data_IF_341424422974
#
_entry.id   IF_341424422974
#
_cell.length_a   1.000
_cell.length_b   1.000
_cell.length_c   1.000
_cell.angle_alpha   90.00
_cell.angle_beta   90.00
_cell.angle_gamma   90.00
#
_symmetry.space_group_name_H-M   'P 1'
#
loop_
_entity.id
_entity.type
_entity.pdbx_description
1 polymer ?
#
# COMPACT_ATOMS: atom_id res chain seq x y z
N UNK A 1 -0.70 -6.32 35.06
CA UNK A 1 -1.69 -5.75 34.19
C UNK A 1 -1.57 -4.29 34.38
N UNK A 2 -1.05 -3.25 33.55
CA UNK A 2 -0.75 -1.65 33.59
C UNK A 2 -2.40 -1.00 33.90
N UNK A 3 -2.47 -0.01 34.70
CA UNK A 3 -3.38 0.70 35.05
C UNK A 3 -3.78 1.56 34.07
N UNK A 4 -5.13 1.93 34.03
CA UNK A 4 -5.44 2.89 32.72
C UNK A 4 -4.92 4.01 32.71
N UNK A 5 -4.43 4.56 33.53
CA UNK A 5 -3.84 5.79 33.29
C UNK A 5 -2.34 5.75 32.52
N UNK A 6 -1.60 4.29 32.63
CA UNK A 6 -0.39 3.94 32.13
C UNK A 6 -0.45 3.52 31.18
N UNK A 7 -1.86 2.89 30.63
CA UNK A 7 -2.02 2.55 28.80
C UNK A 7 -2.04 4.10 27.97
N UNK A 8 -2.78 4.76 29.09
CA UNK A 8 -3.00 6.47 27.93
C UNK A 8 -2.25 7.04 28.01
N UNK A 9 -0.88 6.96 29.14
CA UNK A 9 0.69 7.84 28.80
C UNK A 9 1.45 6.68 27.73
N UNK A 10 1.33 5.38 27.59
CA UNK A 10 1.65 5.34 26.56
C UNK A 10 1.49 5.34 24.64
N UNK A 11 -0.06 5.51 25.24
CA UNK A 11 -0.80 5.86 23.46
C UNK A 11 0.21 7.07 23.48
N UNK A 12 -0.10 8.07 24.64
CA UNK A 12 0.85 9.51 24.21
C UNK A 12 1.60 9.87 23.21
N UNK A 13 2.67 8.77 23.99
CA UNK A 13 4.23 8.41 23.72
C UNK A 13 4.52 8.21 22.67
N UNK A 14 3.67 6.77 21.56
CA UNK A 14 3.79 6.46 20.71
C UNK A 14 3.42 7.56 18.98
N UNK A 15 1.87 7.72 20.09
CA UNK A 15 1.58 9.13 18.73
C UNK A 15 2.51 10.33 18.40
N UNK A 16 3.27 10.47 19.90
CA UNK A 16 3.99 11.45 19.42
C UNK A 16 5.45 10.78 18.77
N UNK A 17 5.79 9.50 19.04
CA UNK A 17 7.17 9.13 18.03
C UNK A 17 6.39 9.04 16.51
N UNK A 18 5.42 8.74 15.95
CA UNK A 18 4.53 8.22 15.05
C UNK A 18 4.54 9.69 14.24
N UNK A 19 3.64 11.02 14.98
CA UNK A 19 3.87 12.21 14.63
C UNK A 19 5.23 12.78 14.35
N UNK A 20 6.63 12.37 15.05
CA UNK A 20 8.06 12.95 14.99
C UNK A 20 8.41 12.26 13.62
N UNK A 21 8.11 11.21 13.14
CA UNK A 21 8.03 10.21 12.40
C UNK A 21 7.60 10.65 10.66
N UNK A 22 6.63 11.31 10.92
CA UNK A 22 5.95 11.22 9.36
C UNK A 22 6.26 12.90 9.12
N UNK A 23 6.28 13.56 10.40
CA UNK A 23 6.35 14.89 9.82
C UNK A 23 8.12 15.27 9.35
N UNK A 24 9.00 14.15 9.37
CA UNK A 24 10.27 14.04 8.50
C UNK A 24 10.56 14.52 7.66
N UNK A 25 11.19 15.59 6.93
CA UNK A 25 11.08 15.47 5.09
C UNK A 25 11.98 14.28 4.75
N UNK A 26 11.45 14.18 3.56
CA UNK A 26 11.42 12.90 2.75
C UNK A 26 11.66 13.20 1.47
N UNK A 27 12.67 12.53 0.58
CA UNK A 27 13.25 12.66 -0.74
C UNK A 27 12.34 11.75 -1.54
N UNK A 28 12.52 12.45 -2.95
CA UNK A 28 11.83 11.46 -4.11
C UNK A 28 12.32 10.63 -4.06
N UNK A 29 11.49 9.48 -4.70
CA UNK A 29 11.83 7.87 -4.96
C UNK A 29 12.07 7.84 -6.02
N UNK A 30 12.05 8.96 -7.05
CA UNK A 30 12.84 8.54 -8.29
C UNK A 30 14.27 8.97 -8.15
N UNK A 31 14.71 7.71 -8.73
CA UNK A 31 16.36 7.37 -8.74
C UNK A 31 17.33 8.92 -9.35
N UNK A 32 18.05 8.81 -8.98
CA UNK A 32 18.98 10.07 -8.93
C UNK A 32 18.09 11.67 -8.65
N UNK A 33 17.41 11.54 -8.02
CA UNK A 33 16.30 12.65 -7.23
C UNK A 33 16.65 13.15 -6.39
N UNK A 34 17.36 14.12 -5.65
CA UNK A 34 17.94 14.56 -4.47
C UNK A 34 16.66 15.91 -3.99
N UNK A 35 15.69 16.08 -4.33
CA UNK A 35 14.26 17.06 -3.96
C UNK A 35 13.45 16.39 -2.87
N UNK A 36 12.50 17.02 -2.17
CA UNK A 36 12.03 16.82 -1.47
C UNK A 36 10.52 15.97 -1.89
N UNK A 37 9.87 15.37 -1.15
CA UNK A 37 9.04 15.04 -1.85
C UNK A 37 7.42 15.64 -0.79
N UNK A 38 6.51 15.65 -1.41
CA UNK A 38 5.14 16.02 -1.31
C UNK A 38 4.44 15.08 -0.96
N UNK A 39 2.97 15.44 -0.48
CA UNK A 39 2.08 14.25 -0.50
C UNK A 39 1.65 14.20 -1.30
N UNK A 40 1.76 12.99 -2.27
CA UNK A 40 0.93 12.27 -4.06
C UNK A 40 0.12 11.46 -3.03
N UNK A 41 -1.06 11.36 -4.24
CA UNK A 41 -2.37 10.56 -3.98
C UNK A 41 -1.52 8.98 -4.33
N UNK A 42 -2.08 7.74 -3.49
CA UNK A 42 -2.07 6.50 -4.15
C UNK A 42 -2.55 6.49 -5.22
N UNK A 43 -4.15 7.09 -5.24
CA UNK A 43 -4.68 7.02 -6.52
C UNK A 43 -5.46 8.37 -6.90
N UNK A 44 -5.86 8.48 -8.10
CA UNK A 44 -5.66 10.02 -8.34
C UNK A 44 -7.46 10.51 -7.82
N UNK A 45 -6.95 11.68 -7.29
CA UNK A 45 -7.92 12.77 -6.09
C UNK A 45 -9.03 12.57 -7.13
N UNK A 46 -8.66 13.94 -8.23
CA UNK A 46 -9.61 14.63 -8.46
C UNK A 46 -10.18 13.05 -10.37
N UNK A 47 -11.34 12.66 -9.82
CA UNK A 47 -11.44 11.18 -10.80
C UNK A 47 -12.05 10.01 -9.68
N UNK A 48 -10.83 9.18 -9.21
CA UNK A 48 -11.10 8.09 -8.66
C UNK A 48 -11.67 8.23 -7.25
N UNK A 49 -10.94 8.96 -6.51
CA UNK A 49 -11.37 8.56 -4.91
C UNK A 49 -12.52 10.00 -5.21
N UNK A 50 -12.64 11.13 -5.87
CA UNK A 50 -13.78 12.49 -5.28
C UNK A 50 -14.88 11.72 -5.69
N UNK A 51 -14.71 10.10 -6.78
CA UNK A 51 -16.09 9.71 -6.89
C UNK A 51 -17.04 8.64 -6.27
N UNK A 52 -16.34 8.57 -4.77
CA UNK A 52 -16.84 7.67 -4.04
C UNK A 52 -16.93 8.64 -2.80
N UNK A 53 -16.36 9.94 -2.84
CA UNK A 53 -16.57 10.76 -1.79
C UNK A 53 -17.85 11.37 -1.72
N UNK A 54 -18.51 11.58 -0.23
CA UNK A 54 -19.55 12.41 0.32
C UNK A 54 -19.16 13.85 1.09
N UNK A 55 -19.42 14.84 0.20
CA UNK A 55 -19.11 15.84 1.19
C UNK A 55 -17.52 16.32 1.20
N UNK A 56 -16.83 15.92 0.50
CA UNK A 56 -14.96 16.10 0.29
C UNK A 56 -14.80 14.45 1.08
N UNK A 57 -15.15 13.88 1.82
CA UNK A 57 -14.58 12.98 2.52
C UNK A 57 -15.33 11.43 2.18
N UNK A 58 -14.30 10.52 2.81
CA UNK A 58 -13.77 9.19 2.61
C UNK A 58 -14.05 8.12 3.88
N UNK A 59 -14.05 7.11 3.84
CA UNK A 59 -13.31 6.34 5.23
C UNK A 59 -12.41 5.69 4.75
N UNK A 60 -11.24 5.58 5.89
CA UNK A 60 -9.57 4.83 5.26
C UNK A 60 -9.95 3.78 6.43
N UNK A 61 -9.63 2.71 5.97
CA UNK A 61 -9.08 1.81 6.97
C UNK A 61 -7.87 2.11 7.53
N UNK A 62 -7.39 1.81 8.88
CA UNK A 62 -6.08 2.51 9.09
C UNK A 62 -5.88 1.57 10.28
N UNK A 63 -4.46 0.98 10.72
CA UNK A 63 -4.60 0.50 11.50
C UNK A 63 -4.34 1.43 12.81
N UNK A 64 -5.00 1.08 13.73
CA UNK A 64 -4.79 1.52 15.43
C UNK A 64 -4.36 0.47 16.16
N UNK A 65 -3.25 0.37 16.49
CA UNK A 65 -2.83 -0.27 17.66
C UNK A 65 -2.90 -0.03 18.73
N UNK A 66 -4.42 0.10 19.12
CA UNK A 66 -4.81 1.21 20.62
C UNK A 66 -6.29 0.67 20.60
N UNK A 67 -6.78 0.24 19.84
CA UNK A 67 -8.02 -0.24 20.24
C UNK A 67 -7.75 -1.80 20.12
N UNK A 68 -9.07 -2.37 20.75
CA UNK A 68 -9.28 -3.69 20.77
C UNK A 68 -9.25 -4.55 19.38
N UNK A 69 -9.73 -3.83 18.55
CA UNK A 69 -9.65 -3.79 17.02
C UNK A 69 -8.28 -3.19 16.07
N UNK A 70 -7.34 -4.06 16.17
CA UNK A 70 -6.28 -3.64 15.20
C UNK A 70 -6.41 -2.43 13.76
N UNK A 71 -7.47 -2.65 13.44
CA UNK A 71 -8.12 -1.58 12.09
C UNK A 71 -9.03 -0.94 12.29
N UNK A 72 -9.57 0.33 11.93
CA UNK A 72 -10.34 1.03 12.32
C UNK A 72 -11.13 1.85 11.12
N UNK A 73 -11.94 2.53 10.74
CA UNK A 73 -12.40 3.56 9.47
C UNK A 73 -12.03 4.80 10.45
N UNK A 74 -11.11 5.48 9.46
CA UNK A 74 -11.41 7.11 10.29
C UNK A 74 -12.06 7.69 8.67
N UNK A 75 -12.58 8.79 9.51
CA UNK A 75 -13.76 9.86 8.48
C UNK A 75 -12.20 10.87 7.92
N UNK A 76 -11.91 10.87 6.80
CA UNK A 76 -11.17 11.46 6.31
C UNK A 76 -11.21 12.57 4.99
N UNK A 77 -10.99 13.59 5.19
CA UNK A 77 -10.88 14.85 3.77
C UNK A 77 -10.01 14.06 2.59
N UNK A 78 -10.56 14.38 1.28
CA UNK A 78 -10.44 14.08 0.40
C UNK A 78 -8.83 13.87 0.01
N UNK A 79 -8.51 15.18 0.29
CA UNK A 79 -6.89 15.80 0.15
C UNK A 79 -5.78 15.48 1.27
N UNK A 80 -6.65 14.39 1.90
CA UNK A 80 -5.42 13.78 2.96
C UNK A 80 -5.57 12.42 2.87
N UNK A 81 -6.82 11.67 2.54
CA UNK A 81 -6.93 10.58 2.21
C UNK A 81 -6.00 9.65 1.34
N UNK A 82 -5.46 8.72 1.71
CA UNK A 82 -5.01 7.71 0.41
C UNK A 82 -3.44 8.58 0.23
N UNK A 83 -2.94 9.59 0.76
CA UNK A 83 -1.80 10.36 0.81
C UNK A 83 -0.32 9.67 1.26
N UNK A 84 0.43 9.62 0.41
CA UNK A 84 1.95 9.63 1.58
C UNK A 84 3.05 10.37 0.76
N UNK A 85 4.14 10.85 1.54
CA UNK A 85 5.37 11.56 0.79
C UNK A 85 6.33 10.47 -0.29
N UNK A 86 5.52 10.47 -1.35
CA UNK A 86 6.44 9.38 -2.82
C UNK A 86 7.33 10.26 -3.56
N UNK A 87 6.71 11.54 -4.09
CA UNK A 87 7.21 11.96 -5.52
C UNK A 87 7.54 13.62 -4.98
N UNK A 88 8.26 14.15 -5.71
CA UNK A 88 8.56 15.73 -5.72
C UNK A 88 7.69 16.26 -6.36
N UNK A 89 7.59 17.62 -6.18
CA UNK A 89 6.23 18.54 -7.29
C UNK A 89 6.71 19.98 -7.44
N UNK A 90 7.52 20.45 -7.07
CA UNK A 90 8.58 21.86 -7.73
C UNK A 90 8.38 22.06 -8.52
N UNK A 91 8.14 23.51 -8.86
CA UNK A 91 7.49 24.29 -10.01
C UNK A 91 8.54 24.15 -11.33
N UNK A 92 9.80 23.36 -10.78
CA UNK A 92 11.20 23.37 -11.78
C UNK A 92 11.67 21.94 -11.89
N UNK A 93 10.77 20.72 -10.84
CA UNK A 93 10.57 19.72 -11.03
C UNK A 93 9.83 18.93 -10.25
N UNK A 94 8.88 17.80 -11.39
CA UNK A 94 7.46 17.63 -10.68
C UNK A 94 7.37 15.94 -11.00
N UNK A 95 7.81 15.18 -10.59
CA UNK A 95 8.15 13.70 -10.65
C UNK A 95 6.39 13.37 -10.40
N UNK A 96 6.11 13.99 -9.62
CA UNK A 96 4.51 13.39 -9.19
C UNK A 96 3.09 13.22 -10.55
N UNK A 97 3.53 14.95 -10.82
CA UNK A 97 2.49 14.93 -12.17
C UNK A 97 2.69 14.63 -13.54
N UNK A 98 4.63 14.69 -13.45
CA UNK A 98 5.21 14.48 -14.92
C UNK A 98 4.86 12.64 -15.18
N UNK A 99 5.10 11.86 -14.47
CA UNK A 99 5.47 10.61 -14.38
C UNK A 99 3.93 10.16 -14.57
N UNK A 100 3.25 10.39 -13.68
CA UNK A 100 1.85 9.55 -13.51
C UNK A 100 0.91 10.61 -14.66
N UNK A 101 1.06 11.38 -15.30
CA UNK A 101 0.38 12.32 -16.42
C UNK A 101 -0.78 11.44 -17.05
N UNK A 102 -0.73 10.14 -17.30
CA UNK A 102 -1.36 9.24 -17.98
C UNK A 102 -2.80 8.37 -17.01
N UNK A 103 -1.88 8.38 -15.52
CA UNK A 103 -3.43 8.16 -14.81
C UNK A 103 -3.97 9.49 -14.18
N UNK A 104 -3.47 10.32 -14.21
CA UNK A 104 -4.09 11.57 -13.73
C UNK A 104 -5.07 12.18 -14.85
N UNK A 105 -5.37 11.68 -15.67
CA UNK A 105 -6.08 12.73 -16.57
C UNK A 105 -7.85 12.12 -16.58
N UNK A 106 -8.91 13.07 -17.02
CA UNK A 106 -10.21 12.37 -16.68
C UNK A 106 -10.59 11.31 -17.31
N UNK A 107 -10.02 10.67 -18.51
CA UNK A 107 -9.93 9.76 -18.73
C UNK A 107 -9.03 8.65 -19.28
N UNK A 108 -8.91 7.88 -17.88
CA UNK A 108 -7.91 6.72 -17.86
C UNK A 108 -7.98 5.45 -18.97
N UNK A 109 -7.21 5.45 -19.64
CA UNK A 109 -6.66 4.33 -20.30
C UNK A 109 -6.55 2.74 -19.18
N UNK A 110 -7.14 2.18 -18.83
CA UNK A 110 -7.38 1.52 -17.87
C UNK A 110 -6.72 -0.41 -18.67
N UNK A 111 -6.52 -0.33 -20.36
CA UNK A 111 -6.29 -1.54 -21.05
C UNK A 111 -4.92 -1.11 -21.23
N UNK A 112 -4.22 -0.29 -21.30
CA UNK A 112 -2.83 0.13 -21.55
C UNK A 112 -1.78 -0.54 -20.66
N UNK A 113 -0.92 -1.60 -21.01
CA UNK A 113 0.30 -1.90 -20.49
C UNK A 113 0.92 -0.77 -19.05
N UNK A 114 1.14 0.40 -19.96
CA UNK A 114 2.02 1.57 -19.22
C UNK A 114 0.87 1.90 -18.32
N UNK A 115 -0.53 2.32 -18.14
CA UNK A 115 -1.38 2.96 -17.29
C UNK A 115 -1.27 1.92 -15.70
N UNK A 116 -1.94 0.53 -16.29
CA UNK A 116 -1.41 -0.42 -15.34
C UNK A 116 -0.55 -0.85 -14.38
N UNK A 117 1.25 -0.36 -15.33
CA UNK A 117 2.39 -0.13 -14.54
C UNK A 117 2.45 0.85 -13.91
N UNK A 118 1.86 1.97 -14.08
CA UNK A 118 1.91 3.06 -13.43
C UNK A 118 1.14 3.11 -12.26
N UNK A 119 0.15 2.75 -11.70
CA UNK A 119 -0.80 2.35 -10.78
C UNK A 119 0.26 1.39 -10.10
N UNK A 120 0.70 0.31 -10.72
CA UNK A 120 1.84 -0.45 -9.76
C UNK A 120 2.64 0.13 -9.03
N UNK A 121 3.31 0.81 -10.09
CA UNK A 121 4.25 1.76 -9.60
C UNK A 121 4.29 2.52 -8.18
N UNK A 122 3.50 3.25 -8.33
CA UNK A 122 2.73 4.56 -7.25
C UNK A 122 2.20 3.55 -6.15
N UNK A 123 1.49 2.22 -5.80
CA UNK A 123 1.41 1.52 -4.96
C UNK A 123 2.56 0.96 -4.63
N UNK A 124 3.67 0.46 -5.09
CA UNK A 124 5.11 0.18 -4.70
C UNK A 124 5.92 1.09 -4.10
N UNK A 125 5.42 2.56 -4.28
CA UNK A 125 6.58 3.34 -3.82
C UNK A 125 5.67 3.64 -2.32
N UNK A 126 4.60 3.33 -2.58
CA UNK A 126 3.49 4.05 -1.52
C UNK A 126 4.22 2.44 -0.39
N UNK A 127 4.07 1.29 -0.63
CA UNK A 127 4.72 0.31 0.11
C UNK A 127 6.27 0.48 0.50
N UNK A 128 7.00 0.59 -0.25
CA UNK A 128 8.33 1.06 0.47
C UNK A 128 8.14 2.16 1.47
N UNK A 129 7.40 3.68 1.13
CA UNK A 129 7.32 4.33 2.10
C UNK A 129 7.07 4.38 3.58
N UNK A 130 5.85 3.06 3.54
CA UNK A 130 4.95 2.46 4.45
C UNK A 130 5.80 1.86 5.39
N UNK A 131 6.63 0.77 4.68
CA UNK A 131 7.65 0.02 5.51
C UNK A 131 9.21 0.64 5.74
N UNK A 132 9.79 2.05 5.31
CA UNK A 132 10.47 3.07 6.08
C UNK A 132 10.04 3.80 7.32
N UNK A 133 8.75 4.26 6.93
CA UNK A 133 8.37 4.56 8.29
C UNK A 133 7.74 4.15 9.79
N UNK A 134 7.67 2.35 9.31
CA UNK A 134 7.49 1.41 10.70
C UNK A 134 8.68 1.23 10.92
N UNK A 135 9.51 0.80 9.83
CA UNK A 135 11.01 0.60 10.56
C UNK A 135 11.46 1.66 11.30
N UNK A 136 11.43 3.13 10.72
CA UNK A 136 11.99 4.38 11.86
C UNK A 136 11.00 4.37 13.19
N UNK A 137 9.44 4.20 13.06
CA UNK A 137 9.10 4.44 14.38
C UNK A 137 9.37 3.23 15.25
N UNK A 138 9.71 1.71 14.77
CA UNK A 138 10.22 0.74 15.66
C UNK A 138 11.14 0.76 16.18
N UNK A 139 12.22 1.86 15.49
CA UNK A 139 13.84 2.46 16.10
C UNK A 139 13.71 3.22 16.75
N UNK A 140 12.59 3.95 16.92
CA UNK A 140 12.94 5.07 17.91
C UNK A 140 11.88 4.54 19.08
N UNK A 141 11.02 4.02 18.96
CA UNK A 141 10.41 3.28 20.24
C UNK A 141 11.26 2.38 21.28
N UNK A 142 12.11 1.62 20.11
CA UNK A 142 13.25 0.85 20.62
C UNK A 142 14.17 2.01 21.33
N UNK A 143 14.58 2.53 20.65
CA UNK A 143 16.02 3.55 21.33
C UNK A 143 14.98 4.44 22.72
N UNK A 144 13.90 4.50 22.68
CA UNK A 144 13.55 5.29 23.50
C UNK A 144 13.80 4.60 25.27
N UNK A 145 14.32 5.08 26.67
CA UNK A 145 14.37 4.38 27.86
C UNK A 145 13.11 3.93 28.09
N UNK A 146 12.15 4.55 28.04
CA UNK A 146 11.13 4.96 28.57
C UNK A 146 10.23 3.58 28.47
N UNK A 147 10.07 3.43 27.39
CA UNK A 147 9.40 2.36 26.40
C UNK A 147 10.12 0.92 26.43
N UNK A 148 11.25 1.15 26.15
CA UNK A 148 12.05 0.00 26.62
C UNK A 148 12.12 -0.68 27.64
N UNK A 149 11.80 -0.62 29.00
CA UNK A 149 12.18 -0.95 29.93
C UNK A 149 11.03 -1.68 30.16
N UNK A 150 10.12 -1.02 29.71
CA UNK A 150 8.02 -2.10 29.96
C UNK A 150 8.18 -3.12 29.47
N UNK A 151 8.88 -3.11 28.16
CA UNK A 151 9.09 -5.02 27.35
C UNK A 151 9.85 -5.49 27.93
N UNK A 152 9.86 -6.92 28.32
CA UNK A 152 10.19 -7.78 29.03
C UNK A 152 11.88 -7.59 28.20
N UNK A 153 12.97 -7.34 28.73
CA UNK A 153 13.80 -7.15 28.17
C UNK A 153 14.60 -8.21 26.68
N UNK A 154 14.65 -9.55 27.51
CA UNK A 154 14.45 -10.79 26.00
C UNK A 154 13.32 -10.32 25.17
N UNK A 155 12.10 -10.74 25.14
CA UNK A 155 10.94 -10.69 24.26
C UNK A 155 11.14 -9.34 23.59
N UNK A 156 11.12 -8.08 23.87
CA UNK A 156 11.76 -7.13 23.47
C UNK A 156 12.63 -6.35 22.32
N UNK A 157 13.90 -6.84 22.67
CA UNK A 157 14.81 -7.46 21.49
C UNK A 157 14.51 -8.40 20.94
N UNK A 158 14.39 -9.79 21.21
CA UNK A 158 13.74 -10.29 19.86
C UNK A 158 12.57 -9.99 18.80
N UNK A 159 11.47 -9.78 19.36
CA UNK A 159 10.49 -8.91 19.09
C UNK A 159 10.99 -7.67 17.49
N UNK A 160 12.00 -6.95 18.22
CA UNK A 160 12.61 -5.99 17.42
C UNK A 160 13.75 -6.55 16.37
N UNK A 161 14.34 -6.94 16.84
CA UNK A 161 15.13 -8.10 15.61
C UNK A 161 14.55 -8.64 15.07
N UNK A 162 13.61 -9.52 14.81
CA UNK A 162 13.17 -10.32 13.96
C UNK A 162 11.84 -9.54 13.53
N UNK A 163 11.42 -8.79 13.60
CA UNK A 163 10.16 -7.52 12.85
C UNK A 163 11.55 -6.90 12.24
N UNK A 164 12.80 -6.33 12.43
CA UNK A 164 13.51 -5.32 11.75
C UNK A 164 13.97 -6.07 10.69
N UNK A 165 14.50 -7.60 10.95
CA UNK A 165 15.14 -8.20 9.64
C UNK A 165 13.83 -8.76 8.41
N UNK A 166 12.33 -8.83 9.26
CA UNK A 166 11.82 -9.04 7.89
C UNK A 166 11.04 -7.78 7.55
N UNK A 167 11.04 -6.57 7.97
CA UNK A 167 11.15 -5.21 7.35
C UNK A 167 12.03 -5.22 6.68
N UNK A 168 13.18 -5.01 6.53
CA UNK A 168 14.05 -4.65 6.00
C UNK A 168 14.50 -5.87 4.62
N UNK A 169 13.68 -7.24 5.19
CA UNK A 169 13.66 -7.64 3.70
C UNK A 169 12.89 -7.55 2.88
N UNK A 170 11.63 -7.32 3.56
CA UNK A 170 10.40 -6.57 2.59
C UNK A 170 11.12 -5.53 1.90
N UNK A 171 11.73 -4.54 2.21
CA UNK A 171 12.17 -3.17 1.05
C UNK A 171 13.54 -3.80 0.56
N UNK A 172 13.96 -4.69 0.44
CA UNK A 172 14.82 -5.73 -0.19
C UNK A 172 14.00 -5.33 -1.78
N UNK A 173 13.03 -6.66 -1.71
CA UNK A 173 12.35 -7.34 -2.34
C UNK A 173 11.15 -6.34 -2.99
N UNK A 174 11.03 -5.16 -2.19
CA UNK A 174 10.10 -4.06 -2.80
C UNK A 174 10.90 -3.30 -3.98
N UNK A 175 12.53 -3.50 -3.28
CA UNK A 175 13.59 -2.41 -3.99
C UNK A 175 13.72 -2.61 -5.19
N UNK A 176 13.78 -4.43 -5.56
CA UNK A 176 14.13 -4.91 -6.57
C UNK A 176 13.20 -5.10 -7.57
N UNK A 177 11.46 -4.74 -7.23
CA UNK A 177 10.67 -4.63 -7.57
C UNK A 177 10.69 -3.18 -8.28
N UNK A 178 10.79 -2.62 -7.89
CA UNK A 178 11.11 -0.57 -8.20
C UNK A 178 11.88 -0.69 -9.40
N UNK A 179 13.35 -1.15 -8.77
CA UNK A 179 14.16 -1.34 -10.35
C UNK A 179 13.55 -1.63 -11.44
N UNK A 180 12.92 -3.00 -11.56
CA UNK A 180 12.22 -3.64 -12.92
C UNK A 180 10.94 -2.99 -13.20
N UNK A 181 10.30 -2.26 -12.62
CA UNK A 181 9.24 -1.09 -12.87
C UNK A 181 9.74 0.25 -13.32
N UNK A 182 10.95 0.45 -12.75
CA UNK A 182 11.13 1.76 -13.04
C UNK A 182 12.08 1.60 -14.63
N UNK A 183 12.65 0.28 -14.66
CA UNK A 183 13.24 0.17 -16.08
C UNK A 183 12.23 0.27 -17.61
N UNK A 184 11.22 -0.61 -16.63
CA UNK A 184 10.31 -0.99 -17.76
C UNK A 184 9.11 0.13 -17.91
N UNK A 185 9.07 1.47 -17.30
CA UNK A 185 8.84 3.02 -17.48
C UNK A 185 9.69 3.99 -18.59
N UNK A 186 11.08 3.85 -18.17
CA UNK A 186 12.33 4.55 -19.15
C UNK A 186 11.83 3.75 -20.59
N UNK A 187 11.75 2.30 -20.54
CA UNK A 187 11.66 2.07 -21.94
C UNK A 187 10.32 2.24 -22.83
N UNK A 188 9.63 2.85 -22.08
CA UNK A 188 8.27 2.54 -22.92
C UNK A 188 7.66 1.62 -23.13
N UNK A 189 7.98 0.96 -22.34
CA UNK A 189 7.11 -0.74 -22.83
C UNK A 189 5.45 -0.85 -22.86
N UNK A 190 5.43 -0.92 -24.20
CA UNK A 190 3.89 -1.32 -24.67
C UNK A 190 3.16 -2.51 -24.87
N UNK A 191 3.14 -3.39 -23.64
CA UNK A 191 2.63 -5.07 -23.20
C UNK A 191 3.84 -6.04 -24.25
N UNK A 192 5.38 -5.84 -23.98
CA UNK A 192 6.27 -6.45 -23.79
C UNK A 192 6.94 -6.86 -22.77
N UNK A 193 6.55 -5.93 -21.66
CA UNK A 193 7.33 -6.21 -20.34
C UNK A 193 7.40 -7.35 -19.28
N UNK A 194 7.95 -7.21 -18.26
CA UNK A 194 8.63 -8.45 -17.72
C UNK A 194 7.20 -8.61 -16.81
N UNK A 195 5.99 -7.39 -16.44
CA UNK A 195 4.95 -7.99 -15.60
C UNK A 195 3.62 -8.44 -16.48
N UNK A 196 3.09 -9.13 -16.13
CA UNK A 196 1.52 -9.15 -17.02
C UNK A 196 0.35 -8.73 -16.42
N UNK A 197 -0.75 -8.25 -16.57
CA UNK A 197 -1.64 -7.89 -15.77
C UNK A 197 -2.79 -8.14 -16.62
N UNK A 198 -3.85 -8.88 -15.34
CA UNK A 198 -4.94 -9.05 -15.66
C UNK A 198 -6.20 -8.05 -15.25
N UNK A 199 -7.26 -7.90 -16.59
CA UNK A 199 -8.20 -6.68 -15.70
C UNK A 199 -9.38 -7.50 -15.84
N UNK A 200 -10.85 -7.26 -14.69
CA UNK A 200 -12.16 -7.72 -14.99
C UNK A 200 -12.74 -6.48 -14.61
N UNK A 201 -13.50 -6.37 -15.06
CA UNK A 201 -14.88 -5.31 -14.89
C UNK A 201 -15.75 -5.47 -14.25
N UNK A 202 -16.48 -5.50 -12.90
CA UNK A 202 -17.90 -5.51 -12.29
C UNK A 202 -18.31 -4.46 -12.33
N UNK A 203 -19.64 -4.72 -11.69
CA UNK A 203 -20.20 -3.16 -11.29
C UNK A 203 -20.09 -2.76 -9.90
N UNK A 204 -19.94 -1.35 -10.11
CA UNK A 204 -19.77 -0.26 -9.52
C UNK A 204 -19.81 -0.69 -7.58
N UNK A 205 -18.22 -0.77 -7.13
CA UNK A 205 -18.59 -0.79 -5.81
C UNK A 205 -17.46 0.47 -5.02
N UNK A 206 -17.90 1.44 -4.10
CA UNK A 206 -17.24 2.46 -3.83
C UNK A 206 -16.29 2.29 -2.73
N UNK A 207 -15.24 1.76 -3.14
CA UNK A 207 -14.18 0.78 -2.58
C UNK A 207 -13.08 1.49 -3.27
N UNK A 208 -11.84 1.71 -2.76
CA UNK A 208 -10.63 2.07 -3.58
C UNK A 208 -9.12 1.87 -2.82
N UNK A 209 -8.49 0.38 -3.32
CA UNK A 209 -7.43 0.29 -3.26
C UNK A 209 -6.71 -0.18 -4.55
N UNK A 210 -5.22 0.57 -3.79
CA UNK A 210 -3.69 0.15 -5.11
C UNK A 210 -2.80 -0.28 -4.14
N UNK A 211 -2.48 -1.25 -3.78
CA UNK A 211 -1.66 -1.83 -3.33
C UNK A 211 -0.32 -3.11 -4.25
N UNK A 212 0.51 -3.08 -3.42
CA UNK A 212 1.17 -4.60 -3.79
C UNK A 212 1.62 -5.64 -2.47
N UNK A 213 1.84 -6.50 -2.73
CA UNK A 213 1.81 -7.71 -1.63
C UNK A 213 2.45 -9.08 -2.10
N UNK A 214 3.40 -9.22 -1.18
CA UNK A 214 3.94 -10.89 -1.70
C UNK A 214 3.56 -12.32 -1.83
N UNK A 215 3.05 -13.24 -2.81
CA UNK A 215 2.53 -13.83 -3.13
C UNK A 215 2.66 -14.97 -2.00
N UNK A 216 4.19 -15.30 -1.57
CA UNK A 216 5.17 -16.46 -0.89
C UNK A 216 4.13 -16.12 0.53
N UNK A 217 3.79 -17.33 1.13
CA UNK A 217 3.20 -17.32 2.79
C UNK A 217 4.47 -17.52 3.68
N UNK A 218 4.19 -16.91 4.51
CA UNK A 218 5.24 -16.60 5.32
C UNK A 218 5.90 -17.74 5.93
N UNK A 219 5.55 -19.06 6.21
CA UNK A 219 5.97 -20.09 5.84
C UNK A 219 7.27 -20.62 4.85
N UNK A 220 7.25 -19.63 3.68
CA UNK A 220 7.61 -20.22 2.29
C UNK A 220 9.20 -18.79 2.72
N UNK A 221 8.56 -18.20 3.38
CA UNK A 221 9.50 -16.59 3.33
C UNK A 221 10.83 -17.16 4.31
N UNK A 222 10.20 -17.66 5.33
CA UNK A 222 11.12 -18.18 6.70
C UNK A 222 12.18 -19.07 5.66
N UNK A 223 11.80 -20.26 4.76
CA UNK A 223 12.86 -21.30 4.07
C UNK A 223 13.35 -20.45 2.82
N UNK A 224 12.80 -19.65 2.49
CA UNK A 224 14.07 -18.69 1.82
C UNK A 224 14.97 -18.31 2.03
N UNK A 225 14.61 -17.71 3.52
CA UNK A 225 15.86 -16.49 4.52
C UNK A 225 16.97 -17.74 4.57
N UNK A 226 16.46 -19.34 5.21
CA UNK A 226 17.43 -20.17 5.44
C UNK A 226 18.34 -21.00 3.82
N UNK A 227 17.75 -21.00 2.73
CA UNK A 227 18.28 -22.22 1.50
C UNK A 227 18.85 -20.63 0.77
N UNK A 228 19.00 -19.40 0.76
CA UNK A 228 19.67 -18.23 0.14
C UNK A 228 18.66 -17.76 -0.70
N UNK A 229 18.78 -16.36 -0.60
CA UNK A 229 17.35 -15.38 -1.15
C UNK A 229 16.76 -15.39 -2.43
N UNK A 230 15.97 -16.36 -2.67
CA UNK A 230 15.26 -15.96 -3.57
C UNK A 230 14.40 -14.44 -3.36
N UNK A 231 14.66 -13.84 -4.85
CA UNK A 231 13.89 -12.80 -4.62
C UNK A 231 11.47 -13.33 -4.41
N UNK A 232 10.81 -12.55 -3.86
CA UNK A 232 9.45 -12.69 -3.55
C UNK A 232 8.90 -12.62 -4.52
N UNK A 233 8.14 -12.90 -5.45
CA UNK A 233 7.07 -12.86 -6.23
C UNK A 233 6.12 -11.87 -5.65
N UNK A 234 6.28 -10.20 -5.90
CA UNK A 234 5.27 -9.29 -6.13
C UNK A 234 3.49 -10.10 -6.94
N UNK A 235 2.68 -9.26 -5.99
CA UNK A 235 1.50 -9.16 -6.95
C UNK A 235 0.82 -7.72 -6.78
N UNK A 236 0.58 -7.07 -7.82
CA UNK A 236 0.03 -5.62 -7.93
C UNK A 236 -1.29 -6.27 -7.60
N UNK A 237 -2.32 -5.40 -6.93
CA UNK A 237 -4.01 -5.42 -6.81
C UNK A 237 -4.44 -3.88 -6.40
N UNK A 238 -5.09 -3.85 -7.41
CA UNK A 238 -5.88 -2.36 -7.69
C UNK A 238 -7.42 -2.71 -8.26
N UNK A 239 -8.14 -1.94 -6.91
CA UNK A 239 -10.10 -1.86 -6.93
C UNK A 239 -10.02 -0.12 -7.18
N UNK A 240 -10.63 -0.22 -8.56
CA UNK A 240 -10.43 1.15 -9.07
C UNK A 240 -12.13 1.59 -9.55
N UNK A 241 -12.53 2.55 -8.58
CA UNK A 241 -14.17 2.97 -9.07
C UNK A 241 -13.65 3.92 -10.17
N UNK A 242 -14.55 3.47 -11.27
CA UNK A 242 -14.46 4.23 -12.66
C UNK A 242 -15.59 4.39 -13.23
N UNK A 243 -16.39 5.87 -13.37
CA UNK A 243 -17.47 6.09 -14.05
C UNK A 243 -18.45 5.23 -12.96
N UNK A 244 -19.43 4.22 -14.15
CA UNK A 244 -20.42 3.29 -13.53
C UNK A 244 -19.93 2.16 -13.16
N UNK A 245 -18.62 1.85 -13.32
CA UNK A 245 -18.14 0.58 -12.84
C UNK A 245 -16.72 0.61 -11.97
N UNK A 246 -16.47 -0.93 -11.59
CA UNK A 246 -15.03 -0.94 -10.85
C UNK A 246 -14.29 -1.55 -11.92
N UNK A 247 -12.91 -1.38 -11.60
CA UNK A 247 -11.88 -2.32 -12.61
C UNK A 247 -10.98 -2.69 -11.57
N UNK A 248 -11.00 -4.09 -11.27
CA UNK A 248 -10.22 -5.16 -10.66
C UNK A 248 -9.13 -4.90 -11.75
N UNK A 249 -7.87 -4.86 -11.33
CA UNK A 249 -6.81 -4.75 -12.22
C UNK A 249 -5.46 -5.62 -11.25
N UNK A 250 -5.12 -6.60 -11.88
CA UNK A 250 -4.24 -7.54 -11.21
C UNK A 250 -3.25 -7.71 -12.36
N UNK A 251 -1.45 -7.77 -11.45
CA UNK A 251 -0.57 -7.66 -12.27
C UNK A 251 0.85 -8.74 -11.19
N UNK A 252 1.13 -9.30 -12.17
CA UNK A 252 2.65 -10.54 -11.71
C UNK A 252 3.56 -10.20 -12.93
N UNK A 253 4.66 -10.68 -12.21
CA UNK A 253 5.85 -11.12 -13.19
C UNK A 253 5.15 -12.37 -14.19
N UNK A 254 5.77 -12.11 -15.35
CA UNK A 254 5.37 -13.35 -16.47
C UNK A 254 6.02 -14.56 -16.07
N UNK A 255 7.11 -14.65 -15.91
CA UNK A 255 7.79 -15.85 -15.17
C UNK A 255 7.16 -16.75 -14.01
N UNK A 256 6.20 -15.84 -12.81
CA UNK A 256 5.16 -16.18 -12.70
C UNK A 256 4.28 -17.00 -12.50
N UNK A 257 3.79 -17.00 -13.66
CA UNK A 257 2.36 -17.30 -14.61
C UNK A 257 1.78 -18.61 -13.83
N UNK A 258 2.81 -19.75 -14.14
CA UNK A 258 3.05 -20.76 -13.54
C UNK A 258 2.27 -21.69 -11.94
N UNK A 259 2.99 -20.20 -11.42
CA UNK A 259 2.16 -20.18 -9.67
C UNK A 259 1.21 -19.04 -9.72
N UNK A 260 1.19 -18.29 -9.59
CA UNK A 260 0.19 -17.12 -9.71
C UNK A 260 -0.97 -16.94 -10.39
N UNK A 261 -0.77 -17.45 -11.76
CA UNK A 261 -1.81 -17.64 -12.87
C UNK A 261 -3.17 -18.12 -12.21
N UNK A 262 -2.84 -19.87 -11.57
CA UNK A 262 -4.15 -20.49 -11.38
C UNK A 262 -4.79 -19.78 -10.28
N UNK A 263 -4.16 -18.99 -10.21
CA UNK A 263 -4.88 -18.17 -8.16
C UNK A 263 -5.68 -16.80 -8.73
N UNK A 264 -4.98 -16.34 -9.77
CA UNK A 264 -5.56 -14.64 -10.10
C UNK A 264 -6.01 -14.90 -10.85
N UNK A 265 -5.85 -15.74 -12.26
CA UNK A 265 -6.68 -16.38 -13.38
C UNK A 265 -8.11 -16.72 -13.21
N UNK A 266 -8.32 -17.47 -11.55
CA UNK A 266 -9.51 -17.93 -11.61
C UNK A 266 -10.45 -16.82 -11.51
N UNK A 267 -10.10 -15.61 -10.38
CA UNK A 267 -10.50 -14.42 -10.14
C UNK A 267 -11.21 -13.64 -11.46
N UNK A 268 -10.88 -14.23 -12.81
CA UNK A 268 -11.00 -13.26 -14.11
C UNK A 268 -12.94 -13.85 -14.32
N UNK A 269 -12.56 -15.08 -14.08
CA UNK A 269 -13.64 -16.59 -14.44
C UNK A 269 -14.92 -16.50 -13.29
N UNK A 270 -14.10 -16.31 -12.10
CA UNK A 270 -15.20 -16.64 -11.01
C UNK A 270 -16.68 -16.44 -11.20
N UNK A 271 -17.86 -16.44 -10.38
CA UNK A 271 -18.95 -15.84 -10.57
C UNK A 271 -18.28 -14.51 -9.74
N UNK A 272 -19.69 -13.66 -9.58
CA UNK A 272 -19.39 -12.00 -9.05
C UNK A 272 -19.77 -12.25 -7.93
N UNK A 273 -20.36 -13.23 -7.26
CA UNK A 273 -20.47 -13.45 -5.84
C UNK A 273 -19.07 -14.01 -5.48
N UNK A 274 -18.43 -14.84 -5.82
CA UNK A 274 -17.15 -15.37 -5.40
C UNK A 274 -16.46 -14.58 -5.18
N UNK A 275 -16.04 -13.76 -6.08
CA UNK A 275 -15.43 -12.27 -6.71
C UNK A 275 -15.08 -11.62 -5.41
N UNK A 276 -16.73 -10.90 -5.20
CA UNK A 276 -16.77 -10.09 -4.03
C UNK A 276 -16.19 -10.49 -3.06
N UNK A 277 -16.44 -12.11 -2.43
CA UNK A 277 -16.09 -12.57 -1.26
C UNK A 277 -14.57 -12.78 -1.29
N UNK A 278 -13.80 -12.90 -2.44
CA UNK A 278 -12.12 -13.12 -2.82
C UNK A 278 -11.66 -11.34 -2.77
N UNK A 279 -12.32 -10.75 -2.97
CA UNK A 279 -12.10 -9.34 -3.00
C UNK A 279 -11.87 -8.57 -1.30
N UNK A 280 -12.98 -9.10 -0.89
CA UNK A 280 -13.15 -8.86 0.42
C UNK A 280 -12.30 -9.95 1.72
N UNK A 281 -11.99 -10.99 1.12
CA UNK A 281 -10.42 -12.13 1.68
C UNK A 281 -9.19 -11.02 1.58
N UNK A 282 -9.17 -10.59 -0.15
CA UNK A 282 -7.93 -9.95 -0.23
C UNK A 282 -7.44 -8.80 0.74
N UNK A 283 -8.58 -7.88 0.54
CA UNK A 283 -8.85 -6.50 1.56
C UNK A 283 -8.46 -6.68 2.93
N UNK A 284 -8.96 -7.82 4.05
CA UNK A 284 -8.50 -8.13 5.14
C UNK A 284 -7.39 -9.00 5.27
N UNK A 285 -6.67 -9.34 4.60
CA UNK A 285 -5.46 -10.11 4.58
C UNK A 285 -4.68 -9.55 4.01
N UNK A 286 -4.23 -8.23 2.93
CA UNK A 286 -3.38 -7.26 2.67
C UNK A 286 -3.69 -5.74 2.48
N UNK A 287 -5.22 -5.89 2.39
CA UNK A 287 -5.12 -4.30 2.75
C UNK A 287 -5.36 -3.52 3.85
N UNK A 288 -4.58 -3.48 4.37
CA UNK A 288 -3.83 -2.20 5.41
C UNK A 288 -4.34 -0.95 5.26
N UNK A 289 -4.88 -0.76 4.03
CA UNK A 289 -5.10 0.80 3.59
C UNK A 289 -5.94 0.72 2.29
N UNK A 290 -6.83 1.26 2.72
CA UNK A 290 -8.24 1.08 1.32
C UNK A 290 -9.37 1.94 1.67
N UNK A 291 -9.83 2.77 1.09
CA UNK A 291 -11.26 3.72 0.67
C UNK A 291 -12.16 3.37 0.63
N UNK A 292 -13.27 3.30 1.24
CA UNK A 292 -14.96 3.20 0.72
C UNK A 292 -15.64 4.69 1.05
N UNK A 293 -16.74 4.58 0.38
CA UNK A 293 -17.44 5.84 0.49
C UNK A 293 -18.00 5.84 1.98
N UNK A 294 -18.96 7.04 2.57
CA UNK A 294 -19.40 7.07 3.77
C UNK A 294 -20.89 6.00 3.70
N UNK A 295 -21.19 5.43 2.71
CA UNK A 295 -22.67 5.23 2.22
C UNK A 295 -22.24 3.36 2.61
N UNK A 296 -20.97 2.97 2.07
CA UNK A 296 -20.53 1.83 2.17
C UNK A 296 -20.25 1.48 3.93
N UNK A 297 -19.61 2.69 4.77
CA UNK A 297 -19.23 2.80 5.52
C UNK A 297 -20.17 2.76 6.51
N UNK A 298 -21.29 2.97 6.53
CA UNK A 298 -22.47 3.61 6.86
C UNK A 298 -23.15 2.05 7.17
N UNK A 299 -23.36 1.42 5.63
CA UNK A 299 -24.27 0.44 5.64
C UNK A 299 -23.56 -1.23 6.14
N UNK A 300 -22.37 -0.89 6.04
CA UNK A 300 -21.94 -2.69 5.82
C UNK A 300 -20.72 -2.72 6.73
N UNK A 301 -19.50 -1.44 7.15
CA UNK A 301 -18.50 -1.46 7.81
C UNK A 301 -18.70 -1.41 9.40
N UNK A 302 -19.97 -0.13 9.67
CA UNK A 302 -20.17 0.37 10.67
C UNK A 302 -20.56 -0.74 11.52
N UNK A 303 -19.88 -1.48 12.33
CA UNK A 303 -20.60 -2.26 13.21
C UNK A 303 -20.06 -1.22 14.86
#
# INVERSE_FOLDING_TARGET
>A
MASHSEEQQLRAKRDAIERKVDLRKRVCFVDGCGKYAINSHILQKNGIINSISENNHVYQLLADNFKEHYYCFKKKGINEAYTFKGFCGSDDHNHDSELFKNIEQNSINLNDYYSQLLFSYRSLVYKLREREITKEIALEWYMNPELSIRMDRAMGRNWYTVESANIEMSIKDALVAKETVENEIHQNSTGQGYFQFHKRVIPRIEICCSQCFNYELANETTIAQVMGYESLTIIFFNIIPYQDQTVLLIGYPKDKASICGKYFDSMLTMSEKDLKKRISDLLLLFGDDWLCSPRIYLNYLRQ
#
